data_IF_962825619668
#
_entry.id   IF_962825619668
#
_cell.length_a   1.000
_cell.length_b   1.000
_cell.length_c   1.000
_cell.angle_alpha   90.00
_cell.angle_beta   90.00
_cell.angle_gamma   90.00
#
_symmetry.space_group_name_H-M   'P 1'
#
loop_
_entity.id
_entity.type
_entity.pdbx_description
1 polymer ?
#
# COMPACT_ATOMS: atom_id res chain seq x y z
N UNK A 1 17.99 -24.87 9.46
CA UNK A 1 16.50 -24.24 10.30
C UNK A 1 15.95 -23.11 10.14
N UNK A 2 17.09 -21.72 10.16
CA UNK A 2 16.28 -20.12 10.18
C UNK A 2 15.66 -20.15 8.84
N UNK A 3 16.19 -20.26 7.54
CA UNK A 3 14.71 -20.44 6.65
C UNK A 3 13.18 -21.40 6.82
N UNK A 4 13.06 -21.69 7.76
CA UNK A 4 12.01 -22.50 7.69
C UNK A 4 10.87 -21.71 9.05
N UNK A 5 11.83 -21.08 9.86
CA UNK A 5 11.25 -19.88 11.03
C UNK A 5 10.83 -18.58 10.04
N UNK A 6 11.13 -18.33 8.78
CA UNK A 6 10.72 -17.13 7.95
C UNK A 6 9.85 -17.21 6.97
N UNK A 7 8.89 -16.53 7.15
CA UNK A 7 7.63 -16.02 6.02
C UNK A 7 7.99 -16.44 4.64
N UNK A 8 7.20 -17.33 4.35
CA UNK A 8 7.90 -17.25 2.39
C UNK A 8 8.05 -16.10 1.88
N UNK A 9 8.12 -15.95 1.34
CA UNK A 9 8.56 -14.27 0.80
C UNK A 9 10.11 -13.68 1.00
N UNK A 10 10.38 -13.39 2.57
CA UNK A 10 11.22 -13.13 2.82
C UNK A 10 12.44 -13.87 2.29
N UNK A 11 13.35 -13.34 1.34
CA UNK A 11 14.43 -14.09 0.76
C UNK A 11 15.17 -14.87 1.18
N UNK A 12 15.80 -15.79 0.63
CA UNK A 12 16.77 -16.53 1.19
C UNK A 12 18.10 -16.03 1.57
N UNK A 13 18.33 -14.44 1.17
CA UNK A 13 19.55 -13.56 1.90
C UNK A 13 19.57 -13.49 3.10
N UNK A 14 18.12 -12.84 3.57
CA UNK A 14 17.99 -12.69 5.14
C UNK A 14 18.23 -14.27 5.94
N UNK A 15 17.70 -14.64 6.10
CA UNK A 15 17.79 -16.29 6.09
C UNK A 15 19.78 -16.60 5.86
N UNK A 16 20.34 -16.25 5.19
CA UNK A 16 21.56 -16.32 5.42
C UNK A 16 22.49 -15.31 5.69
N UNK A 17 22.15 -14.24 5.65
CA UNK A 17 22.26 -13.00 6.88
C UNK A 17 22.30 -13.56 8.32
N UNK A 18 21.27 -14.01 8.53
CA UNK A 18 20.78 -14.04 9.86
C UNK A 18 21.85 -15.52 10.25
N UNK A 19 22.17 -16.68 9.42
CA UNK A 19 22.90 -17.85 9.74
C UNK A 19 24.51 -17.10 9.64
N UNK A 20 25.01 -16.52 9.18
CA UNK A 20 26.15 -15.60 9.45
C UNK A 20 26.38 -14.88 10.52
N UNK A 21 25.53 -13.91 10.98
CA UNK A 21 25.66 -13.68 12.35
C UNK A 21 25.52 -14.27 13.11
N UNK A 22 24.38 -15.48 13.27
CA UNK A 22 24.43 -16.50 14.29
C UNK A 22 25.71 -16.87 14.59
N UNK A 23 26.24 -17.61 13.46
CA UNK A 23 28.09 -18.62 13.55
C UNK A 23 28.78 -17.45 13.88
N UNK A 24 28.97 -15.91 13.97
CA UNK A 24 29.83 -15.35 14.16
C UNK A 24 29.97 -15.09 15.90
N UNK A 25 28.14 -15.04 15.68
CA UNK A 25 28.22 -14.41 17.50
C UNK A 25 28.91 -15.64 18.28
N UNK A 26 28.37 -17.21 17.77
CA UNK A 26 28.85 -18.53 18.64
C UNK A 26 30.04 -18.37 18.80
N UNK A 27 30.87 -17.80 17.52
CA UNK A 27 32.95 -17.92 17.75
C UNK A 27 33.12 -16.85 19.02
N UNK A 28 32.27 -15.56 18.52
CA UNK A 28 32.69 -14.84 19.59
C UNK A 28 32.34 -15.45 21.26
N UNK A 29 31.18 -15.31 21.28
CA UNK A 29 31.06 -16.15 22.78
C UNK A 29 31.70 -17.29 22.88
N UNK A 30 32.11 -18.49 22.42
CA UNK A 30 33.11 -19.18 22.65
C UNK A 30 34.71 -18.70 23.14
N UNK A 31 35.11 -17.81 22.22
CA UNK A 31 36.60 -17.26 22.46
C UNK A 31 36.22 -16.45 23.77
N UNK A 32 35.31 -15.82 23.99
CA UNK A 32 35.62 -14.58 24.90
C UNK A 32 34.68 -14.96 26.20
N UNK A 33 34.48 -16.58 26.23
CA UNK A 33 33.77 -16.82 27.39
C UNK A 33 32.73 -16.22 27.81
N UNK A 34 31.67 -15.31 26.73
CA UNK A 34 30.27 -14.49 27.19
C UNK A 34 29.32 -14.51 27.89
N UNK A 35 29.04 -16.00 27.72
CA UNK A 35 27.80 -16.81 28.62
C UNK A 35 26.42 -16.14 27.54
N UNK A 36 26.77 -15.76 26.22
CA UNK A 36 25.59 -15.18 26.05
C UNK A 36 24.74 -16.79 25.59
N UNK A 37 23.19 -16.72 25.78
CA UNK A 37 22.58 -17.23 25.11
C UNK A 37 21.91 -16.93 23.87
N UNK A 38 22.25 -17.83 22.93
CA UNK A 38 22.36 -17.80 21.17
C UNK A 38 20.68 -17.78 20.68
N UNK A 39 19.99 -18.31 21.71
CA UNK A 39 18.58 -18.71 21.37
C UNK A 39 17.91 -17.11 21.37
N UNK A 40 18.44 -16.50 22.45
CA UNK A 40 17.83 -15.12 22.85
C UNK A 40 18.40 -13.90 21.70
N UNK A 41 19.51 -14.11 20.77
CA UNK A 41 19.86 -13.61 19.45
C UNK A 41 19.20 -14.14 18.51
N UNK A 42 18.90 -14.88 18.42
CA UNK A 42 18.50 -15.88 16.81
C UNK A 42 16.77 -15.19 17.19
N UNK A 43 16.31 -15.45 18.71
CA UNK A 43 14.68 -14.68 18.56
C UNK A 43 14.89 -13.17 18.16
N UNK A 44 15.86 -12.43 18.98
CA UNK A 44 15.52 -10.97 18.59
C UNK A 44 15.87 -10.97 16.92
N UNK A 45 16.49 -11.49 16.11
CA UNK A 45 16.80 -11.45 14.89
C UNK A 45 15.74 -11.85 13.95
N UNK A 46 14.74 -12.68 14.08
CA UNK A 46 13.46 -13.89 13.68
C UNK A 46 11.96 -12.69 13.79
N UNK A 47 12.08 -12.62 15.19
CA UNK A 47 11.01 -11.80 15.60
C UNK A 47 10.13 -10.33 14.65
N UNK A 48 11.49 -9.32 14.83
CA UNK A 48 10.94 -8.28 13.21
C UNK A 48 10.87 -8.81 11.76
N UNK A 49 11.34 -9.90 11.57
CA UNK A 49 11.00 -10.60 10.20
C UNK A 49 9.58 -11.21 10.22
N UNK A 50 8.92 -11.71 11.45
CA UNK A 50 7.90 -12.11 11.57
C UNK A 50 6.90 -10.97 11.44
N UNK A 51 7.21 -9.96 12.10
CA UNK A 51 6.40 -8.73 12.58
C UNK A 51 6.03 -8.22 11.49
N UNK A 52 7.10 -8.21 10.43
CA UNK A 52 6.68 -7.61 9.06
C UNK A 52 5.86 -8.85 8.25
N UNK A 53 5.88 -9.64 8.20
CA UNK A 53 5.38 -10.14 7.36
C UNK A 53 3.86 -10.35 8.04
N UNK A 54 3.39 -10.40 9.02
CA UNK A 54 1.82 -10.43 9.83
C UNK A 54 0.74 -9.34 8.67
N UNK A 55 1.60 -8.17 8.53
CA UNK A 55 1.22 -6.84 7.97
C UNK A 55 0.79 -6.97 6.36
N UNK A 56 0.99 -7.96 5.77
CA UNK A 56 0.27 -8.07 4.44
C UNK A 56 1.65 -7.66 3.39
N UNK A 57 1.68 -7.70 1.96
CA UNK A 57 2.42 -7.79 1.40
C UNK A 57 3.07 -5.96 1.10
N UNK A 58 4.10 -5.82 0.90
CA UNK A 58 4.62 -4.23 0.30
C UNK A 58 3.46 -3.62 0.18
N UNK A 59 2.99 -4.09 -1.29
CA UNK A 59 1.54 -3.73 -2.35
C UNK A 59 0.38 -3.50 -1.26
N UNK A 60 0.37 -3.98 -0.39
CA UNK A 60 -0.63 -4.15 0.43
C UNK A 60 -0.85 -2.89 1.45
N UNK A 61 0.39 -2.55 1.75
CA UNK A 61 0.38 -1.60 2.67
C UNK A 61 0.93 -0.71 2.07
N UNK A 62 1.36 -0.41 1.16
CA UNK A 62 1.07 0.75 -0.05
C UNK A 62 -0.15 1.27 -0.21
N UNK A 63 -1.38 0.45 -0.74
CA UNK A 63 -2.58 0.65 -0.85
C UNK A 63 -3.39 1.09 0.34
N UNK A 64 -3.13 0.81 1.36
CA UNK A 64 -3.82 0.96 2.58
C UNK A 64 -3.29 2.30 2.91
N UNK A 65 -2.00 2.59 2.45
CA UNK A 65 -1.08 3.75 3.23
C UNK A 65 -1.48 5.22 1.66
N UNK A 66 -1.79 4.72 0.80
CA UNK A 66 -2.80 5.60 -0.66
C UNK A 66 -4.09 5.97 -0.12
N UNK A 67 -5.19 4.35 0.19
CA UNK A 67 -6.46 4.70 0.78
C UNK A 67 -6.38 6.03 1.91
N UNK A 68 -5.46 5.52 2.91
CA UNK A 68 -5.32 6.87 3.72
C UNK A 68 -5.01 8.02 3.94
N UNK A 69 -4.49 8.06 3.25
CA UNK A 69 -4.18 9.62 1.78
C UNK A 69 -5.28 10.21 1.49
N UNK A 70 -5.60 9.49 1.18
CA UNK A 70 -7.34 10.11 -0.25
C UNK A 70 -8.48 9.99 0.42
N UNK A 71 -8.37 8.97 1.84
CA UNK A 71 -9.76 9.59 2.69
C UNK A 71 -9.59 11.07 3.95
N UNK A 72 -8.14 11.05 4.49
CA UNK A 72 -7.88 11.93 5.00
C UNK A 72 -7.38 13.30 4.51
N UNK A 73 -7.44 13.62 2.95
CA UNK A 73 -7.91 15.07 2.24
C UNK A 73 -8.67 14.90 1.65
N UNK A 74 -10.28 13.73 1.48
CA UNK A 74 -11.66 14.05 1.11
C UNK A 74 -11.85 15.55 1.58
N UNK A 75 -12.33 16.36 0.38
CA UNK A 75 -12.55 17.70 1.00
C UNK A 75 -11.80 18.83 1.38
N UNK A 76 -10.08 18.59 0.95
CA UNK A 76 -9.49 19.61 1.18
C UNK A 76 -9.51 20.69 -0.79
N UNK A 77 -10.28 21.05 -1.13
CA UNK A 77 -10.69 22.27 -1.52
C UNK A 77 -11.82 23.17 -2.40
N UNK A 78 -11.63 24.13 -1.79
CA UNK A 78 -12.17 25.51 -2.25
C UNK A 78 -13.29 25.72 -2.63
N UNK A 79 -14.04 25.58 -1.97
CA UNK A 79 -15.60 26.17 -2.52
C UNK A 79 -15.07 27.48 -3.40
N UNK A 80 -15.41 27.71 -4.44
CA UNK A 80 -15.69 29.02 -5.48
C UNK A 80 -16.06 28.56 -6.32
N UNK A 81 -17.63 29.28 -6.22
CA UNK A 81 -18.41 29.06 -7.81
C UNK A 81 -19.44 28.02 -8.00
N UNK A 82 -20.57 28.12 -8.06
CA UNK A 82 -21.89 28.09 -8.38
C UNK A 82 -22.70 26.95 -8.91
N UNK A 83 -23.73 26.31 -8.42
CA UNK A 83 -24.68 25.61 -9.30
C UNK A 83 -24.77 24.27 -9.43
N UNK A 84 -25.50 23.26 -8.45
CA UNK A 84 -26.39 22.71 -8.53
C UNK A 84 -26.42 21.06 -9.61
N UNK A 85 -26.01 20.23 -9.12
CA UNK A 85 -26.61 18.94 -8.94
C UNK A 85 -26.88 17.80 -8.67
N UNK A 86 -27.60 17.14 -8.46
CA UNK A 86 -27.92 16.07 -7.52
C UNK A 86 -27.40 15.35 -7.03
N UNK A 87 -27.06 14.93 -5.94
CA UNK A 87 -26.40 13.89 -5.16
C UNK A 87 -26.73 12.58 -5.86
N UNK A 88 -25.91 11.98 -6.85
CA UNK A 88 -25.95 10.49 -7.32
C UNK A 88 -24.77 10.10 -6.01
N UNK A 89 -24.34 9.06 -6.23
CA UNK A 89 -23.37 8.13 -5.48
C UNK A 89 -21.94 8.39 -6.26
N UNK A 90 -21.88 9.91 -6.49
CA UNK A 90 -21.09 9.66 -7.54
C UNK A 90 -19.31 10.27 -7.05
N UNK A 91 -18.58 9.51 -7.66
CA UNK A 91 -16.70 10.12 -7.32
C UNK A 91 -16.76 10.91 -6.52
N UNK A 92 -16.53 10.95 -5.23
CA UNK A 92 -15.92 12.29 -4.56
C UNK A 92 -14.36 13.03 -4.98
N UNK A 93 -14.39 13.74 -5.04
CA UNK A 93 -12.41 14.21 -5.35
C UNK A 93 -12.17 14.17 -4.03
N UNK A 94 -10.80 13.61 -3.60
CA UNK A 94 -9.61 13.39 -2.73
C UNK A 94 -9.55 14.61 -2.17
N UNK A 95 -8.57 15.02 -3.71
CA UNK A 95 -8.13 16.62 -3.86
C UNK A 95 -7.75 16.70 -5.17
N UNK A 96 -7.32 18.09 -5.61
CA UNK A 96 -7.50 18.67 -7.03
C UNK A 96 -6.61 19.98 -6.53
N UNK A 97 -5.19 20.09 -7.24
CA UNK A 97 -4.06 21.06 -7.50
C UNK A 97 -5.12 22.11 -8.18
N UNK A 98 -4.38 23.58 -8.20
CA UNK A 98 -5.06 24.66 -8.75
C UNK A 98 -4.68 24.09 -10.35
N UNK A 99 -4.04 23.40 -10.51
CA UNK A 99 -3.44 23.06 -12.42
C UNK A 99 -4.26 21.96 -12.79
N UNK A 100 -4.82 21.18 -12.08
CA UNK A 100 -5.73 19.59 -12.48
C UNK A 100 -4.12 18.69 -12.55
N UNK A 101 -3.24 18.99 -11.86
CA UNK A 101 -1.93 17.94 -12.39
C UNK A 101 -1.91 16.79 -11.11
N UNK A 102 -2.02 17.52 -9.95
CA UNK A 102 -2.42 16.47 -8.90
C UNK A 102 -3.63 16.23 -8.51
N UNK A 103 -4.32 14.97 -8.75
CA UNK A 103 -5.39 14.89 -8.47
C UNK A 103 -5.77 13.29 -8.13
N UNK A 104 -6.76 13.05 -7.02
CA UNK A 104 -7.27 11.87 -6.19
C UNK A 104 -8.48 12.12 -6.66
N UNK A 105 -9.45 10.67 -6.57
CA UNK A 105 -10.57 10.81 -6.55
C UNK A 105 -10.93 9.11 -5.82
N UNK A 106 -11.71 9.10 -5.44
CA UNK A 106 -11.83 8.03 -4.13
C UNK A 106 -13.42 7.85 -4.21
N UNK A 107 -14.43 6.96 -4.18
CA UNK A 107 -15.42 6.07 -4.40
C UNK A 107 -15.76 4.69 -3.28
N UNK A 108 -16.91 4.31 -3.26
CA UNK A 108 -16.52 2.90 -2.38
C UNK A 108 -16.09 1.66 -3.51
N UNK A 109 -15.70 1.48 -4.85
CA UNK A 109 -15.75 0.61 -5.39
C UNK A 109 -14.34 0.96 -6.47
N UNK A 110 -13.49 2.16 -6.08
CA UNK A 110 -12.43 2.37 -7.12
C UNK A 110 -11.67 3.77 -6.19
N UNK A 111 -10.39 3.30 -6.65
CA UNK A 111 -9.72 4.64 -6.49
C UNK A 111 -8.87 5.10 -7.52
N UNK A 112 -9.03 6.59 -7.75
CA UNK A 112 -7.91 6.80 -9.22
C UNK A 112 -7.29 8.12 -8.67
N UNK A 113 -5.73 8.28 -9.02
CA UNK A 113 -5.04 9.56 -8.33
C UNK A 113 -3.49 9.37 -9.75
N UNK A 114 -3.64 10.61 -9.98
CA UNK A 114 -2.55 11.11 -11.21
C UNK A 114 -0.95 10.51 -10.90
N UNK A 115 -1.07 9.55 -12.14
CA UNK A 115 0.45 8.81 -11.86
C UNK A 115 1.67 9.21 -11.22
N UNK A 116 2.12 10.74 -11.39
CA UNK A 116 2.99 11.39 -10.89
C UNK A 116 3.22 11.13 -9.15
N UNK A 117 1.51 11.94 -9.17
CA UNK A 117 1.75 12.29 -7.36
C UNK A 117 1.61 11.02 -6.52
N UNK A 118 0.79 10.08 -7.39
CA UNK A 118 0.63 8.34 -6.61
C UNK A 118 2.03 8.06 -6.69
N UNK A 119 3.52 7.91 -7.47
CA UNK A 119 4.47 7.87 -7.25
C UNK A 119 5.67 8.17 -6.21
N UNK A 120 5.19 9.98 -6.09
CA UNK A 120 5.65 10.67 -5.65
C UNK A 120 5.31 10.27 -3.72
N UNK A 121 4.15 10.45 -3.94
CA UNK A 121 3.21 9.67 -2.42
C UNK A 121 3.90 8.76 -1.99
N UNK A 122 4.08 7.51 -2.49
CA UNK A 122 4.70 6.55 -2.02
C UNK A 122 6.01 6.38 -2.08
N UNK A 123 6.90 7.28 -2.58
CA UNK A 123 8.67 7.23 -2.68
C UNK A 123 8.54 8.28 -1.23
N UNK A 124 8.11 9.06 -1.13
CA UNK A 124 7.81 9.86 0.82
C UNK A 124 7.48 9.14 1.77
N UNK A 125 6.64 7.81 1.21
CA UNK A 125 6.40 7.01 2.52
C UNK A 125 7.62 5.92 2.59
N UNK A 126 8.19 5.91 1.81
CA UNK A 126 9.50 4.96 1.85
C UNK A 126 8.92 3.72 0.88
N UNK A 127 7.78 3.53 -0.01
CA UNK A 127 7.54 2.55 -0.07
C UNK A 127 8.51 2.93 -1.66
N UNK A 128 8.61 1.37 -2.78
CA UNK A 128 9.56 1.45 -3.65
C UNK A 128 8.62 1.24 -4.92
N UNK A 129 7.92 2.67 -5.86
CA UNK A 129 6.92 2.52 -6.80
C UNK A 129 6.51 2.02 -7.33
N UNK A 130 7.71 1.83 -8.25
CA UNK A 130 7.75 0.87 -9.41
C UNK A 130 7.20 -0.85 -9.34
N UNK A 131 7.63 -1.18 -8.42
CA UNK A 131 7.55 -2.85 -7.70
C UNK A 131 6.13 -2.68 -7.08
N UNK A 132 5.46 -1.22 -6.31
CA UNK A 132 4.29 -1.73 -6.12
C UNK A 132 3.04 -1.65 -6.63
N UNK A 133 3.19 -1.01 -8.09
CA UNK A 133 2.74 -0.75 -9.31
C UNK A 133 2.65 -2.16 -9.41
N UNK A 134 3.71 -2.99 -10.39
CA UNK A 134 4.03 -4.14 -10.66
C UNK A 134 3.28 -5.27 -10.01
N UNK A 135 3.42 -5.32 -8.68
CA UNK A 135 2.24 -5.76 -7.45
C UNK A 135 1.07 -6.06 -7.92
N UNK A 136 0.84 -4.53 -7.91
CA UNK A 136 -1.11 -4.46 -8.36
C UNK A 136 -1.66 -4.69 -9.37
N UNK A 137 -0.40 -4.79 -10.55
CA UNK A 137 -1.09 -5.23 -11.78
C UNK A 137 -0.87 -6.50 -11.83
N UNK A 138 0.25 -7.78 -11.27
CA UNK A 138 -0.02 -9.16 -11.11
C UNK A 138 -1.16 -9.45 -10.57
N UNK A 139 -1.51 -8.60 -9.15
CA UNK A 139 -2.92 -8.61 -8.32
C UNK A 139 -4.17 -8.48 -9.06
N UNK A 140 -4.09 -7.71 -10.66
CA UNK A 140 -5.23 -7.36 -11.14
C UNK A 140 -5.82 -6.09 -10.18
N UNK A 141 -5.31 -5.28 -9.12
CA UNK A 141 -6.28 -4.09 -8.33
C UNK A 141 -6.04 -2.82 -9.47
N UNK A 142 -4.99 -3.10 -10.47
CA UNK A 142 -5.17 -1.67 -11.72
C UNK A 142 -6.03 -2.19 -12.67
N UNK A 143 -6.81 -0.64 -12.90
CA UNK A 143 -7.30 -0.50 -14.04
C UNK A 143 -6.49 -0.02 -15.03
N UNK A 144 -5.87 -0.63 -16.24
CA UNK A 144 -4.63 -0.04 -16.85
C UNK A 144 -5.80 0.10 -18.78
N UNK A 145 -4.91 1.13 -18.85
CA UNK A 145 -5.52 1.66 -20.63
C UNK A 145 -4.86 0.44 -21.53
N UNK A 146 -5.12 -0.15 -22.52
CA UNK A 146 -4.38 -1.03 -23.64
C UNK A 146 -3.42 0.16 -24.31
N UNK A 147 -2.15 -0.72 -23.87
CA UNK A 147 -0.94 -0.20 -24.29
C UNK A 147 -0.07 0.29 -23.01
N UNK A 148 -0.77 0.67 -22.37
CA UNK A 148 0.06 1.09 -20.98
C UNK A 148 0.60 0.29 -19.79
N UNK A 149 1.37 0.70 -19.16
CA UNK A 149 1.89 -0.12 -17.92
C UNK A 149 1.35 -0.28 -16.82
N UNK A 150 0.82 1.04 -16.59
CA UNK A 150 0.17 0.97 -14.98
C UNK A 150 -1.08 1.89 -14.99
N UNK A 151 -0.93 3.32 -16.15
CA UNK A 151 -2.01 4.09 -15.85
C UNK A 151 -3.23 3.74 -16.72
N UNK A 152 -4.37 4.67 -16.59
CA UNK A 152 -5.61 4.60 -17.05
C UNK A 152 -6.05 6.07 -17.53
N UNK A 153 -6.59 6.67 -18.25
CA UNK A 153 -6.85 7.82 -18.44
C UNK A 153 -8.46 8.46 -18.28
N UNK A 154 -8.41 9.06 -17.02
CA UNK A 154 -10.03 9.32 -16.28
C UNK A 154 -10.38 10.81 -16.49
N UNK A 155 -11.07 11.47 -17.11
CA UNK A 155 -12.08 12.57 -17.29
C UNK A 155 -12.90 13.01 -15.58
N UNK A 156 -11.56 14.34 -15.40
CA UNK A 156 -11.60 14.47 -14.18
C UNK A 156 -11.97 15.95 -14.27
N UNK A 157 -12.90 16.50 -13.87
CA UNK A 157 -13.03 18.04 -13.91
C UNK A 157 -13.34 18.91 -15.82
N UNK A 158 -13.42 18.14 -16.52
CA UNK A 158 -13.28 18.64 -18.12
C UNK A 158 -11.76 17.91 -18.51
N UNK A 159 -10.75 17.85 -17.43
CA UNK A 159 -9.11 17.20 -18.54
C UNK A 159 -9.32 15.80 -18.32
N UNK A 160 -8.22 15.20 -19.12
CA UNK A 160 -8.17 13.71 -19.08
C UNK A 160 -6.78 13.18 -18.87
N UNK A 161 -6.42 13.23 -17.05
CA UNK A 161 -4.98 12.73 -16.86
C UNK A 161 -4.66 11.67 -16.77
N UNK A 162 -3.42 10.84 -16.81
CA UNK A 162 -3.10 9.35 -16.55
C UNK A 162 -2.74 9.34 -15.24
N UNK A 163 -3.73 7.96 -14.78
CA UNK A 163 -3.80 7.98 -13.35
C UNK A 163 -3.79 6.72 -13.09
N UNK A 164 -2.97 6.44 -12.15
CA UNK A 164 -3.06 4.76 -11.36
C UNK A 164 -5.05 4.56 -10.79
N UNK A 165 -5.46 3.79 -11.37
CA UNK A 165 -6.99 3.41 -10.87
C UNK A 165 -6.82 2.10 -10.12
N UNK A 166 -6.71 2.13 -9.10
CA UNK A 166 -7.23 1.25 -8.21
C UNK A 166 -8.52 0.51 -8.27
N UNK A 167 -9.10 -0.80 -8.60
CA UNK A 167 -10.38 -1.32 -8.75
C UNK A 167 -11.10 -1.63 -7.17
N UNK A 168 -11.94 -2.46 -7.71
CA UNK A 168 -12.96 -2.81 -6.05
C UNK A 168 -12.22 -3.78 -6.03
N UNK A 169 -11.52 -4.28 -6.65
CA UNK A 169 -10.56 -5.95 -6.19
C UNK A 169 -9.65 -5.22 -4.72
N UNK A 170 -8.99 -4.15 -5.34
CA UNK A 170 -8.12 -3.54 -4.63
C UNK A 170 -8.88 -3.09 -3.35
N UNK A 171 -10.26 -2.25 -3.52
CA UNK A 171 -10.61 -2.01 -2.62
C UNK A 171 -11.30 -3.17 -1.51
N UNK A 172 -11.35 -3.97 -2.03
CA UNK A 172 -11.94 -5.31 -1.00
C UNK A 172 -10.63 -5.72 -0.32
N UNK A 173 -9.61 -5.84 -0.61
CA UNK A 173 -8.41 -5.66 0.73
C UNK A 173 -8.71 -4.71 1.68
N UNK A 174 -9.27 -3.46 1.80
CA UNK A 174 -9.10 -2.39 2.63
C UNK A 174 -10.31 -3.16 3.80
N UNK A 175 -11.32 -3.37 2.74
CA UNK A 175 -12.27 -3.90 4.00
C UNK A 175 -12.51 -4.45 5.43
N UNK A 176 -11.05 -5.34 5.21
CA UNK A 176 -10.96 -6.63 5.54
C UNK A 176 -10.12 -5.93 7.00
N UNK A 177 -10.15 -4.23 7.21
CA UNK A 177 -9.54 -3.36 8.24
C UNK A 177 -10.86 -2.11 8.91
N UNK A 178 -12.01 -3.26 8.79
CA UNK A 178 -13.08 -2.74 9.43
C UNK A 178 -13.98 -1.89 8.76
N UNK A 179 -14.95 -1.90 7.73
CA UNK A 179 -16.80 -1.46 7.62
C UNK A 179 -16.98 -3.03 6.99
N UNK A 180 -17.30 -4.23 7.63
CA UNK A 180 -18.66 -4.60 8.23
C UNK A 180 -19.28 -4.14 8.91
N UNK A 181 -20.93 -4.05 8.99
CA UNK A 181 -21.97 -3.37 9.89
C UNK A 181 -22.38 -1.98 9.72
N UNK A 182 -22.65 -1.92 8.48
CA UNK A 182 -23.94 -0.69 8.24
C UNK A 182 -24.86 -0.75 6.80
N UNK A 183 -24.26 -2.35 6.36
CA UNK A 183 -25.30 -2.26 5.43
C UNK A 183 -26.33 -3.30 5.51
N UNK A 184 -26.75 -4.01 6.46
CA UNK A 184 -27.82 -5.00 6.74
C UNK A 184 -29.41 -4.48 7.49
N UNK A 185 -29.14 -2.99 7.22
CA UNK A 185 -30.36 -2.08 8.38
C UNK A 185 -31.36 -1.63 7.60
N UNK A 186 -31.09 -1.60 6.05
CA UNK A 186 -32.08 -0.83 5.16
C UNK A 186 -32.73 -1.54 4.49
N UNK A 187 -33.10 -3.05 4.64
CA UNK A 187 -34.66 -3.21 3.48
C UNK A 187 -35.64 -3.85 5.20
N UNK A 188 -36.33 -2.99 5.71
CA UNK A 188 -37.60 -3.50 5.85
C UNK A 188 -38.38 -1.84 5.85
#
# INVERSE_FOLDING_TARGET
EIRKLLPAGIGTRLAAIISVILVGGEIVNEVLGLGWNLEDVKTAMVEPCLQISTQGTEGQRALESLYEFSIGNRGCLLSQGNDTAEVSEEFKPAYISQFGADVGIVNRASLAITYSFAKKLLQERGFEADAVFKEWKEKGWLDVYKGRNFEKQVNINGGKPWCICLNSKAMKMLSHCEYDDCADQLIL
#
